data_IF_285597787189
#
_entry.id   IF_285597787189
#
_cell.length_a   1.000
_cell.length_b   1.000
_cell.length_c   1.000
_cell.angle_alpha   90.00
_cell.angle_beta   90.00
_cell.angle_gamma   90.00
#
_symmetry.space_group_name_H-M   'P 1'
#
loop_
_entity.id
_entity.type
_entity.pdbx_description
1 polymer ?
#
# COMPACT_ATOMS: atom_id res chain seq x y z
N UNK A 1 -18.34 13.48 -18.47
CA UNK A 1 -18.30 14.00 -17.02
C UNK A 1 -17.72 12.88 -15.90
N UNK A 2 -15.91 12.59 -16.21
CA UNK A 2 -15.41 12.45 -15.54
C UNK A 2 -15.78 12.03 -13.86
N UNK A 3 -15.68 10.94 -12.97
CA UNK A 3 -15.76 11.30 -11.45
C UNK A 3 -14.53 12.10 -10.95
N UNK A 4 -15.30 13.17 -9.86
CA UNK A 4 -13.76 13.84 -9.59
C UNK A 4 -12.99 12.79 -9.11
N UNK A 5 -11.70 13.09 -8.23
CA UNK A 5 -10.49 12.77 -7.95
C UNK A 5 -10.95 11.84 -6.42
N UNK A 6 -11.84 12.72 -6.04
CA UNK A 6 -12.58 12.30 -4.70
C UNK A 6 -13.23 10.77 -4.82
N UNK A 7 -13.98 10.96 -5.58
CA UNK A 7 -14.75 9.78 -5.90
C UNK A 7 -14.06 8.51 -6.67
N UNK A 8 -13.38 8.50 -7.26
CA UNK A 8 -12.10 7.38 -7.42
C UNK A 8 -11.69 6.79 -6.21
N UNK A 9 -11.11 7.67 -5.86
CA UNK A 9 -10.16 7.51 -3.81
C UNK A 9 -11.42 7.12 -3.31
N UNK A 10 -12.42 7.36 -2.71
CA UNK A 10 -13.44 6.30 -2.08
C UNK A 10 -14.11 5.36 -2.82
N UNK A 11 -14.68 5.02 -4.40
CA UNK A 11 -14.17 3.95 -4.85
C UNK A 11 -13.25 2.56 -4.36
N UNK A 12 -12.20 3.15 -5.14
CA UNK A 12 -11.12 2.63 -4.60
C UNK A 12 -10.72 1.63 -2.98
N UNK A 13 -10.63 3.13 -1.84
CA UNK A 13 -10.86 2.25 -0.71
C UNK A 13 -11.76 1.59 0.18
N UNK A 14 -13.00 1.89 -0.15
CA UNK A 14 -14.36 0.83 -0.52
C UNK A 14 -13.92 -0.66 -0.69
N UNK A 15 -13.51 -0.61 -2.21
CA UNK A 15 -13.15 -2.24 -2.82
C UNK A 15 -11.77 -2.91 -2.30
N UNK A 16 -10.72 -1.93 -1.57
CA UNK A 16 -9.60 -2.31 -0.81
C UNK A 16 -9.98 -3.17 0.53
N UNK A 17 -11.16 -1.93 1.14
CA UNK A 17 -11.93 -2.59 2.75
C UNK A 17 -12.69 -3.64 2.14
N UNK A 18 -13.53 -3.56 1.72
CA UNK A 18 -13.98 -5.19 1.28
C UNK A 18 -13.52 -6.05 0.77
N UNK A 19 -12.17 -6.10 0.43
CA UNK A 19 -11.80 -7.15 -0.47
C UNK A 19 -10.90 -7.91 1.12
N UNK A 20 -9.96 -6.45 1.47
CA UNK A 20 -9.82 -7.28 2.70
C UNK A 20 -10.65 -7.98 4.00
N UNK A 21 -12.04 -7.57 3.94
CA UNK A 21 -13.10 -8.07 5.08
C UNK A 21 -13.14 -9.05 4.16
N UNK A 22 -13.19 -9.78 3.50
CA UNK A 22 -13.62 -11.07 2.68
C UNK A 22 -12.91 -11.77 2.80
N UNK A 23 -11.29 -11.80 2.74
CA UNK A 23 -10.39 -12.10 3.04
C UNK A 23 -10.19 -12.31 4.44
N UNK A 24 -10.53 -11.93 5.58
CA UNK A 24 -10.41 -11.96 6.99
C UNK A 24 -11.50 -13.01 7.31
N UNK A 25 -12.39 -12.98 6.33
CA UNK A 25 -13.67 -13.90 6.94
C UNK A 25 -13.35 -15.56 6.82
N UNK A 26 -12.00 -15.89 5.67
CA UNK A 26 -11.88 -17.13 5.64
C UNK A 26 -11.24 -17.58 7.33
N UNK A 27 -11.91 -18.53 7.85
CA UNK A 27 -11.23 -19.36 9.20
C UNK A 27 -9.92 -19.59 8.52
N UNK A 28 -9.82 -19.92 7.70
CA UNK A 28 -8.45 -20.94 6.78
C UNK A 28 -7.21 -20.12 7.43
N UNK A 29 -7.14 -18.95 7.45
CA UNK A 29 -5.85 -17.77 8.02
C UNK A 29 -5.46 -18.35 10.08
N UNK A 30 -7.02 -18.53 10.39
CA UNK A 30 -6.65 -18.43 11.98
C UNK A 30 -6.75 -19.79 12.42
N UNK A 31 -6.32 -20.65 11.91
CA UNK A 31 -6.17 -22.45 12.19
C UNK A 31 -4.93 -22.44 12.97
N UNK A 32 -4.64 -23.14 13.73
CA UNK A 32 -3.73 -23.71 14.74
C UNK A 32 -2.71 -24.46 13.86
N UNK A 33 -2.88 -25.35 12.94
CA UNK A 33 -2.28 -25.70 11.83
C UNK A 33 -1.36 -24.51 10.70
N UNK A 34 -1.74 -23.46 10.82
CA UNK A 34 -0.38 -22.55 10.16
C UNK A 34 0.95 -22.30 10.81
N UNK A 35 2.00 -23.30 10.42
CA UNK A 35 3.17 -23.59 10.93
C UNK A 35 3.72 -22.51 9.97
N UNK A 36 3.65 -20.95 11.07
CA UNK A 36 4.89 -19.99 10.21
C UNK A 36 5.73 -20.15 9.87
N UNK A 37 6.46 -20.43 8.43
CA UNK A 37 7.45 -20.54 7.85
C UNK A 37 8.80 -19.82 8.51
N UNK A 38 10.00 -19.79 8.83
CA UNK A 38 10.98 -19.32 9.19
C UNK A 38 11.38 -18.63 8.32
N UNK A 39 11.99 -17.72 8.16
CA UNK A 39 12.61 -17.09 6.92
C UNK A 39 13.90 -17.86 6.11
N UNK A 40 14.09 -18.49 6.75
CA UNK A 40 15.38 -19.42 6.21
C UNK A 40 14.33 -20.44 5.33
N UNK A 41 13.40 -20.89 5.35
CA UNK A 41 12.45 -22.14 4.70
C UNK A 41 11.76 -20.63 3.48
N UNK A 42 11.56 -19.49 3.30
CA UNK A 42 11.35 -18.95 2.52
C UNK A 42 11.96 -19.19 0.96
N UNK A 43 11.02 -19.35 -0.12
CA UNK A 43 11.77 -19.24 -1.32
C UNK A 43 12.03 -17.98 -1.87
N UNK A 44 12.52 -18.07 -2.67
CA UNK A 44 13.49 -16.98 -3.00
C UNK A 44 12.24 -16.13 -3.57
N UNK A 45 11.17 -16.39 -4.42
CA UNK A 45 10.33 -15.60 -5.25
C UNK A 45 9.12 -15.25 -4.13
N UNK A 46 9.06 -15.67 -2.93
CA UNK A 46 8.77 -15.25 -1.48
C UNK A 46 9.06 -13.51 -1.16
N UNK A 47 10.79 -13.87 -0.40
CA UNK A 47 11.67 -12.98 -0.20
C UNK A 47 11.83 -11.95 -1.00
N UNK A 48 11.61 -11.76 -2.61
CA UNK A 48 11.61 -11.21 -3.78
C UNK A 48 10.23 -10.01 -3.65
N UNK A 49 9.36 -10.97 -3.74
CA UNK A 49 8.13 -10.35 -3.37
C UNK A 49 7.83 -9.21 -2.15
N UNK A 50 8.20 -9.75 -0.70
CA UNK A 50 8.08 -8.86 0.60
C UNK A 50 9.19 -7.76 0.17
N UNK A 51 9.99 -8.10 -0.69
CA UNK A 51 11.26 -6.81 -0.40
C UNK A 51 11.09 -5.78 -1.77
N UNK A 52 10.40 -6.09 -2.97
CA UNK A 52 9.58 -5.45 -3.76
C UNK A 52 8.13 -4.46 -3.20
N UNK A 53 7.48 -5.19 -2.46
CA UNK A 53 6.13 -4.58 -2.00
C UNK A 53 6.93 -3.71 -0.89
N UNK A 54 7.55 -3.66 0.09
CA UNK A 54 8.49 -2.71 0.70
C UNK A 54 9.00 -1.50 -0.21
N UNK A 55 10.10 -1.60 -1.19
CA UNK A 55 10.49 -0.59 -1.72
C UNK A 55 9.79 0.15 -2.68
N UNK A 56 8.68 -0.39 -3.28
CA UNK A 56 7.62 0.30 -3.95
C UNK A 56 6.97 1.14 -2.96
N UNK A 57 6.42 0.51 -1.76
CA UNK A 57 5.80 1.61 -0.75
C UNK A 57 6.75 2.88 -0.23
N UNK A 58 8.15 2.41 0.25
CA UNK A 58 9.13 3.35 0.29
C UNK A 58 9.33 4.39 -0.90
N UNK A 59 9.00 4.09 -1.93
CA UNK A 59 9.77 4.92 -2.98
C UNK A 59 7.97 5.67 -3.16
N UNK A 60 7.40 5.09 -2.87
CA UNK A 60 5.70 6.13 -2.96
C UNK A 60 5.89 6.95 -1.87
N UNK A 61 5.96 6.54 -0.54
CA UNK A 61 6.13 7.39 0.15
C UNK A 61 7.12 8.74 0.14
N UNK A 62 8.54 8.32 0.19
CA UNK A 62 9.41 9.38 -0.30
C UNK A 62 9.04 9.95 -1.72
N UNK A 63 8.73 10.01 -3.07
CA UNK A 63 7.68 10.42 -3.67
C UNK A 63 6.78 11.60 -3.17
N UNK A 64 5.66 11.21 -2.33
CA UNK A 64 4.76 11.61 -1.99
C UNK A 64 5.51 12.77 -0.75
N UNK A 65 6.45 12.75 0.20
CA UNK A 65 7.20 13.44 1.46
C UNK A 65 8.35 14.43 0.43
N UNK A 66 8.87 14.11 -0.60
CA UNK A 66 9.81 15.11 -1.25
C UNK A 66 8.56 15.75 -2.45
N UNK A 67 7.23 15.61 -2.52
CA UNK A 67 6.24 16.48 -3.34
C UNK A 67 6.12 17.93 -2.27
N UNK A 68 5.41 17.03 -1.08
CA UNK A 68 4.39 17.66 0.01
C UNK A 68 4.79 18.20 1.08
N UNK A 69 6.40 17.49 1.53
CA UNK A 69 6.81 17.26 2.90
C UNK A 69 6.06 16.70 4.02
N UNK A 70 6.31 17.51 5.37
CA UNK A 70 5.51 16.96 6.39
C UNK A 70 3.91 17.45 6.31
N UNK A 71 3.48 18.42 6.02
CA UNK A 71 2.22 18.69 6.00
C UNK A 71 1.45 18.43 4.86
N UNK A 72 -0.22 19.30 4.72
CA UNK A 72 -1.07 18.52 3.75
C UNK A 72 -0.33 19.12 2.31
N UNK A 73 -0.48 17.98 1.21
CA UNK A 73 -0.55 18.45 -0.23
C UNK A 73 -1.26 19.76 -0.53
N UNK A 74 -0.82 20.09 -1.12
CA UNK A 74 -1.51 21.54 -1.76
C UNK A 74 -2.49 20.79 -3.13
N UNK A 75 -3.96 21.29 -3.31
CA UNK A 75 -4.55 20.63 -4.29
C UNK A 75 -4.18 20.04 -5.73
N UNK A 76 -3.19 21.76 -6.25
CA UNK A 76 -2.33 21.69 -7.02
C UNK A 76 -1.00 21.68 -6.76
N UNK A 77 0.02 21.02 -6.76
CA UNK A 77 1.44 20.90 -6.29
C UNK A 77 2.47 21.70 -7.91
N UNK A 78 2.72 23.06 -8.14
CA UNK A 78 3.35 23.72 -8.88
C UNK A 78 4.76 23.20 -9.23
N UNK A 79 5.58 22.21 -7.88
CA UNK A 79 6.97 22.07 -7.84
C UNK A 79 6.72 21.19 -6.26
N UNK A 80 8.33 20.42 -6.36
CA UNK A 80 9.07 19.68 -5.44
C UNK A 80 9.43 20.61 -4.09
N UNK A 81 9.04 20.37 -3.02
CA UNK A 81 9.67 20.98 -1.64
C UNK A 81 10.95 21.04 -1.63
N UNK A 82 11.22 19.40 -1.93
CA UNK A 82 12.86 19.19 -1.17
C UNK A 82 13.73 20.37 -2.81
N UNK A 83 13.13 20.44 -3.40
CA UNK A 83 14.01 21.63 -4.66
C UNK A 83 13.73 22.66 -4.21
N UNK A 84 12.62 23.48 -4.10
CA UNK A 84 12.34 24.71 -3.47
C UNK A 84 13.20 25.83 -2.45
#
# INVERSE_FOLDING_TARGET
MGLHFYTWAFILFGTIIFGIAVLASFQAQYGSSVKRLAWSEQTWLCKLSIASAIMIVALNFLSTFALCGPGVCPDDPVGYWLMS
#
